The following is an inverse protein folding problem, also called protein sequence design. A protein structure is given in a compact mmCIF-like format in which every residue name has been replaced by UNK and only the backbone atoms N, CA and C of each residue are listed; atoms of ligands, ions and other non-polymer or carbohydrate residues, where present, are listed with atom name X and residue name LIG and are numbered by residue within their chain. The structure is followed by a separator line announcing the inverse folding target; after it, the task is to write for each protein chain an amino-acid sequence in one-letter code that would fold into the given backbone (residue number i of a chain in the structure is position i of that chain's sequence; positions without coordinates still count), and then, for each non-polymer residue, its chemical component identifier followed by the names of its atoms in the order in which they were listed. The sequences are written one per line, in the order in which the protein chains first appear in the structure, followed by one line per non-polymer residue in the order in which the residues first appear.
data_IF_842501641901
#
_entry.id   IF_842501641901
#
_cell.length_a   1.000
_cell.length_b   1.000
_cell.length_c   1.000
_cell.angle_alpha   90.00
_cell.angle_beta   90.00
_cell.angle_gamma   90.00
#
_symmetry.space_group_name_H-M   'P 1'
#
loop_
_entity.id
_entity.type
_entity.pdbx_description
1 polymer ?
#
# COMPACT_ATOMS: atom_id res chain seq x y z
N UNK A 1 -16.89 9.25 -0.53
CA UNK A 1 -16.96 8.59 0.55
C UNK A 1 -17.29 9.15 1.79
N UNK A 2 -17.40 10.60 2.27
CA UNK A 2 -17.82 11.19 3.66
C UNK A 2 -19.42 10.97 3.45
N UNK A 3 -20.12 10.70 2.23
CA UNK A 3 -21.90 11.23 2.09
C UNK A 3 -22.02 9.21 2.52
N UNK A 4 -21.60 8.89 2.37
CA UNK A 4 -21.78 7.49 2.81
C UNK A 4 -21.58 6.48 3.84
N UNK A 5 -21.10 6.97 4.71
CA UNK A 5 -20.31 6.41 5.80
C UNK A 5 -21.78 6.38 6.78
N UNK A 6 -22.48 7.59 6.79
CA UNK A 6 -23.87 7.76 7.73
C UNK A 6 -25.05 6.46 7.49
N UNK A 7 -24.76 6.18 6.10
CA UNK A 7 -25.77 5.54 5.40
C UNK A 7 -25.49 3.72 5.67
N UNK A 8 -24.15 3.72 5.23
CA UNK A 8 -23.62 2.14 5.65
C UNK A 8 -23.49 1.41 7.15
N UNK A 9 -22.96 3.01 8.06
CA UNK A 9 -22.15 2.79 9.80
C UNK A 9 -23.46 3.47 10.36
N UNK A 10 -23.46 2.34 11.45
CA UNK A 10 -24.90 2.85 12.19
C UNK A 10 -24.51 3.69 13.29
N UNK A 11 -25.45 4.28 14.14
CA UNK A 11 -24.58 5.35 15.63
C UNK A 11 -23.66 4.49 16.33
N UNK A 12 -24.58 3.14 16.51
CA UNK A 12 -24.18 1.91 17.38
C UNK A 12 -22.77 1.50 16.63
N UNK A 13 -22.58 1.08 15.47
CA UNK A 13 -21.33 0.69 14.82
C UNK A 13 -20.40 1.91 15.15
N UNK A 14 -20.43 3.38 15.08
CA UNK A 14 -19.30 3.95 15.33
C UNK A 14 -18.97 4.25 16.53
N UNK A 15 -20.16 3.99 17.45
CA UNK A 15 -19.60 4.21 19.02
C UNK A 15 -18.78 2.76 19.17
N UNK A 16 -18.82 1.61 18.76
CA UNK A 16 -17.98 0.21 18.84
C UNK A 16 -16.87 -0.04 18.54
N UNK A 17 -16.29 1.23 17.25
CA UNK A 17 -15.69 1.42 16.63
C UNK A 17 -14.83 2.27 17.69
N UNK A 18 -14.98 3.67 18.01
CA UNK A 18 -14.82 4.24 18.72
C UNK A 18 -14.02 3.72 19.93
N UNK A 19 -15.11 2.73 20.62
CA UNK A 19 -15.11 2.44 21.56
C UNK A 19 -13.88 1.21 21.68
N UNK A 20 -13.64 0.70 20.29
CA UNK A 20 -12.66 -0.63 20.11
C UNK A 20 -11.02 0.15 20.18
N UNK A 21 -11.32 1.36 19.38
CA UNK A 21 -10.31 2.11 19.09
C UNK A 21 -9.48 2.95 20.96
N UNK A 22 -10.51 3.80 21.45
CA UNK A 22 -9.59 3.57 22.85
C UNK A 22 -9.59 2.89 23.70
N UNK A 23 -10.22 1.57 23.76
CA UNK A 23 -9.79 0.50 24.76
C UNK A 23 -8.48 -0.11 24.30
N UNK A 24 -8.00 -0.23 23.43
CA UNK A 24 -6.51 -0.35 22.83
C UNK A 24 -5.59 0.63 22.61
N UNK A 25 -5.95 1.74 22.90
CA UNK A 25 -5.10 2.67 23.07
C UNK A 25 -3.64 2.59 24.42
N UNK A 26 -1.97 2.71 24.09
CA UNK A 26 -1.57 2.67 24.89
C UNK A 26 -1.44 3.51 25.67
N UNK A 27 -0.60 3.86 27.10
CA UNK A 27 -0.48 4.73 27.66
C UNK A 27 0.09 6.25 27.11
N UNK A 28 0.53 6.12 25.98
CA UNK A 28 1.50 7.13 25.38
C UNK A 28 0.62 8.04 24.48
N UNK A 29 -0.50 7.19 24.09
CA UNK A 29 -1.58 7.89 23.31
C UNK A 29 -1.33 6.75 22.11
N UNK A 30 -0.48 6.91 21.59
CA UNK A 30 -0.03 5.78 20.80
C UNK A 30 -1.19 4.30 20.28
N UNK A 31 -1.20 4.01 18.91
CA UNK A 31 -1.71 2.42 18.60
C UNK A 31 -0.58 1.77 17.75
N UNK A 32 -0.69 0.61 18.31
CA UNK A 32 0.71 -0.24 17.50
C UNK A 32 0.11 -0.99 16.40
N UNK A 33 0.69 -1.65 15.77
CA UNK A 33 0.30 -2.45 14.42
C UNK A 33 -0.41 -3.36 14.53
N UNK A 34 -0.20 -3.79 16.45
CA UNK A 34 -1.30 -4.92 16.34
C UNK A 34 -1.33 -4.34 18.20
N UNK A 35 -2.66 -5.05 19.10
CA UNK A 35 -2.85 -4.61 19.84
C UNK A 35 -1.95 -4.88 21.05
N UNK A 36 -1.26 -5.45 21.26
CA UNK A 36 -0.06 -5.79 22.23
C UNK A 36 1.08 -5.23 22.07
N UNK A 37 1.33 -4.34 20.42
CA UNK A 37 2.27 -4.05 19.95
C UNK A 37 2.73 -2.33 20.58
N UNK A 38 4.13 -2.18 20.45
CA UNK A 38 4.61 -0.43 20.69
C UNK A 38 3.55 0.44 20.00
N UNK A 39 3.68 1.75 20.22
CA UNK A 39 2.72 2.77 19.21
C UNK A 39 3.71 3.06 18.15
N UNK A 40 2.90 2.93 16.79
CA UNK A 40 3.28 3.25 15.76
C UNK A 40 3.27 4.24 14.95
N UNK A 41 3.60 5.13 13.93
CA UNK A 41 3.31 6.77 13.72
C UNK A 41 2.32 6.28 12.81
N UNK A 42 2.50 4.89 12.11
CA UNK A 42 1.42 4.57 10.65
C UNK A 42 -0.08 4.08 11.47
N UNK A 43 0.06 3.48 12.70
CA UNK A 43 -1.84 3.12 13.38
C UNK A 43 -2.40 4.41 13.76
N UNK A 44 -1.20 4.96 14.58
CA UNK A 44 -1.92 6.07 15.51
C UNK A 44 -2.35 7.09 14.89
N UNK A 45 -1.61 7.85 13.31
CA UNK A 45 -1.72 8.77 12.71
C UNK A 45 -3.68 8.14 12.29
N UNK A 46 -3.59 6.99 11.42
CA UNK A 46 -4.54 6.30 10.80
C UNK A 46 -5.64 6.31 12.04
N UNK A 47 -5.98 6.15 13.03
CA UNK A 47 -6.62 6.11 13.96
C UNK A 47 -6.91 7.38 14.33
N UNK A 48 -6.19 8.60 15.15
CA UNK A 48 -6.05 9.67 14.87
C UNK A 48 -7.02 10.55 14.05
N UNK A 49 -7.01 9.92 12.62
CA UNK A 49 -7.69 11.10 12.01
C UNK A 49 -9.49 10.27 11.55
N UNK A 50 -9.50 8.87 11.88
CA UNK A 50 -10.80 8.17 11.78
C UNK A 50 -11.72 8.20 12.64
N UNK A 51 -10.81 8.95 13.87
CA UNK A 51 -12.36 8.96 15.08
C UNK A 51 -13.22 10.73 13.99
N UNK A 52 -12.11 11.89 13.54
CA UNK A 52 -13.17 12.81 13.44
C UNK A 52 -13.91 12.41 12.04
N UNK A 53 -13.90 11.51 11.45
CA UNK A 53 -14.72 10.93 10.13
C UNK A 53 -16.02 10.08 10.94
N UNK A 54 -15.81 9.64 11.83
CA UNK A 54 -16.27 8.59 12.96
C UNK A 54 -17.43 9.78 13.78
N UNK A 55 -17.31 11.02 13.71
CA UNK A 55 -17.96 11.84 14.18
C UNK A 55 -17.30 12.31 15.67
N UNK A 56 -16.30 12.08 16.02
CA UNK A 56 -15.73 12.36 17.65
C UNK A 56 -14.59 13.10 17.47
N UNK A 57 -14.45 13.73 18.20
CA UNK A 57 -13.15 14.61 18.35
C UNK A 57 -11.76 13.65 18.09
N UNK A 58 -10.56 14.40 17.86
CA UNK A 58 -9.37 14.05 17.49
C UNK A 58 -9.07 13.07 18.83
N UNK A 59 -8.79 12.12 18.95
CA UNK A 59 -7.84 11.24 20.04
C UNK A 59 -6.86 12.51 20.56
N UNK A 60 -6.46 11.84 22.04
CA UNK A 60 -5.25 12.93 22.59
C UNK A 60 -3.65 12.87 21.56
N UNK A 61 -3.59 13.91 21.08
CA UNK A 61 -2.32 14.14 20.00
C UNK A 61 -1.15 12.59 20.64
N UNK A 62 -0.14 12.05 20.46
CA UNK A 62 0.39 11.48 20.85
C UNK A 62 1.67 11.92 20.46
N UNK A 63 2.50 12.01 21.53
CA UNK A 63 4.05 12.91 21.05
C UNK A 63 4.52 12.11 20.05
N UNK A 64 3.72 11.10 19.76
CA UNK A 64 4.27 10.20 18.66
C UNK A 64 4.34 10.73 17.57
N UNK A 65 3.19 11.68 17.44
CA UNK A 65 2.77 12.45 16.38
C UNK A 65 3.91 13.40 15.74
N UNK A 66 4.61 13.81 16.63
CA UNK A 66 5.68 14.94 16.72
C UNK A 66 6.96 14.37 16.41
N UNK A 67 7.27 12.77 15.81
CA UNK A 67 8.32 12.11 15.37
C UNK A 67 8.47 11.61 14.10
N UNK A 68 7.19 11.70 12.89
CA UNK A 68 7.19 11.35 11.61
C UNK A 68 8.33 11.31 10.49
N UNK A 69 9.21 10.52 10.11
CA UNK A 69 9.54 10.43 9.01
C UNK A 69 8.67 10.04 7.72
N UNK A 70 8.95 10.27 6.50
CA UNK A 70 7.85 9.96 5.58
C UNK A 70 7.90 8.16 5.14
N UNK A 71 6.75 7.26 6.20
CA UNK A 71 6.59 6.27 5.77
C UNK A 71 5.47 6.97 4.49
N UNK A 72 5.69 6.58 3.38
CA UNK A 72 4.69 7.04 2.29
C UNK A 72 3.82 5.79 2.06
N UNK A 73 3.25 5.61 3.11
CA UNK A 73 2.33 4.46 2.81
C UNK A 73 1.11 4.96 1.71
N UNK A 74 0.81 4.06 1.38
CA UNK A 74 -0.33 4.21 0.10
C UNK A 74 -1.62 4.79 0.46
N UNK A 75 -2.10 4.29 1.56
CA UNK A 75 -3.10 5.47 2.08
C UNK A 75 -2.89 6.80 2.37
N UNK A 76 -2.34 7.60 2.74
CA UNK A 76 -1.58 8.47 2.90
C UNK A 76 -2.14 9.44 1.52
N UNK A 77 -1.25 8.74 0.53
CA UNK A 77 -1.33 9.37 -0.81
C UNK A 77 -3.02 9.52 -1.34
N UNK A 78 -3.45 8.24 -1.22
CA UNK A 78 -5.16 8.42 -1.71
C UNK A 78 -5.71 8.95 -0.92
N UNK A 79 -5.66 9.64 -0.09
CA UNK A 79 -6.52 10.53 1.13
C UNK A 79 -6.10 12.02 0.84
N UNK A 80 -4.67 12.07 -0.22
CA UNK A 80 -4.32 13.31 -0.68
C UNK A 80 -3.30 14.29 0.70
N UNK A 81 -3.36 13.38 1.66
CA UNK A 81 -2.34 14.24 2.77
C UNK A 81 -0.64 14.24 2.37
N UNK A 82 -0.62 13.35 1.55
CA UNK A 82 0.80 12.87 0.53
C UNK A 82 0.85 13.26 -0.50
N UNK A 83 2.12 13.80 -1.20
CA UNK A 83 2.49 13.45 -2.66
C UNK A 83 2.42 12.20 -3.18
N UNK A 84 2.30 11.53 -4.28
CA UNK A 84 2.36 10.63 -4.98
C UNK A 84 4.28 9.88 -5.37
N UNK A 85 4.74 11.34 -5.74
CA UNK A 85 6.00 11.22 -6.13
C UNK A 85 7.10 11.29 -4.78
N UNK A 86 6.46 11.34 -3.59
CA UNK A 86 7.53 11.12 -2.16
C UNK A 86 7.31 9.56 -1.92
N UNK A 87 6.91 8.97 -3.09
CA UNK A 87 6.51 7.34 -2.39
C UNK A 87 7.40 6.40 -3.47
N UNK A 88 7.76 5.22 -2.76
CA UNK A 88 8.45 4.17 -4.09
C UNK A 88 7.73 4.25 -4.83
N UNK A 89 8.20 3.95 -6.05
CA UNK A 89 7.24 3.71 -6.99
C UNK A 89 6.73 2.39 -7.36
N UNK A 90 5.23 2.36 -7.85
CA UNK A 90 4.73 0.92 -7.80
C UNK A 90 4.17 1.01 -9.38
N UNK A 91 5.20 0.47 -9.99
CA UNK A 91 4.80 0.47 -12.07
C UNK A 91 3.50 -0.71 -12.27
N UNK A 92 2.70 -0.35 -12.52
CA UNK A 92 1.40 -1.26 -13.13
C UNK A 92 1.92 -2.20 -14.05
N UNK A 93 3.10 -2.04 -14.86
CA UNK A 93 3.75 -2.97 -15.73
C UNK A 93 3.87 -4.35 -15.79
N UNK A 94 4.79 -4.17 -14.37
CA UNK A 94 4.91 -5.36 -13.75
C UNK A 94 3.77 -6.23 -13.26
N UNK A 95 2.75 -6.02 -13.65
CA UNK A 95 1.36 -7.16 -13.57
C UNK A 95 1.30 -7.70 -15.11
N UNK A 96 1.55 -6.74 -15.97
CA UNK A 96 1.24 -7.17 -17.09
C UNK A 96 1.97 -8.54 -17.56
N UNK A 97 1.22 -9.65 -18.31
CA UNK A 97 1.68 -10.72 -18.81
C UNK A 97 3.21 -10.07 -19.93
N UNK A 98 4.15 -10.67 -19.33
CA UNK A 98 5.43 -10.91 -20.33
C UNK A 98 5.64 -11.70 -21.37
N UNK A 99 5.40 -10.62 -22.42
CA UNK A 99 5.62 -10.65 -23.93
C UNK A 99 6.86 -10.07 -24.32
N UNK A 100 7.44 -9.08 -23.33
CA UNK A 100 8.24 -8.20 -23.37
C UNK A 100 9.64 -8.71 -22.74
N UNK A 101 9.85 -9.36 -22.00
CA UNK A 101 10.68 -10.05 -21.31
C UNK A 101 10.95 -11.21 -21.63
N UNK A 102 12.37 -11.99 -22.49
CA UNK A 102 12.32 -13.17 -22.96
C UNK A 102 12.59 -14.06 -22.12
N UNK A 103 12.31 -14.17 -20.62
CA UNK A 103 12.69 -15.21 -19.89
C UNK A 103 11.70 -15.72 -18.61
N UNK A 104 10.26 -15.15 -18.87
CA UNK A 104 9.01 -15.83 -18.74
C UNK A 104 8.07 -17.67 -19.18
N UNK A 105 8.54 -18.39 -17.68
CA UNK A 105 8.38 -19.36 -17.93
C UNK A 105 6.70 -20.26 -18.23
N UNK A 106 6.52 -19.56 -19.12
CA UNK A 106 5.11 -20.78 -19.74
C UNK A 106 5.10 -20.88 -21.19
N UNK A 107 6.60 -20.56 -21.58
CA UNK A 107 7.08 -21.01 -23.19
C UNK A 107 7.67 -22.09 -23.38
N UNK A 108 8.18 -22.63 -21.85
CA UNK A 108 9.20 -24.24 -22.00
C UNK A 108 8.47 -25.14 -21.02
N UNK A 109 7.38 -25.17 -21.35
CA UNK A 109 7.36 -26.86 -20.93
C UNK A 109 8.28 -27.94 -22.04
N UNK A 110 8.74 -28.66 -21.13
CA UNK A 110 10.13 -29.13 -21.84
C UNK A 110 10.99 -28.84 -21.51
N UNK A 111 11.40 -28.75 -20.39
CA UNK A 111 13.11 -28.72 -19.94
C UNK A 111 12.85 -29.91 -18.05
N UNK A 112 13.92 -30.38 -17.96
CA UNK A 112 13.65 -31.06 -16.34
C UNK A 112 13.73 -29.96 -15.61
N UNK A 113 12.98 -30.13 -14.50
CA UNK A 113 13.07 -29.75 -13.09
C UNK A 113 14.30 -28.92 -12.44
N UNK A 114 14.67 -27.99 -11.96
CA UNK A 114 16.04 -28.03 -10.96
C UNK A 114 15.92 -28.22 -9.84
N UNK A 115 15.25 -29.59 -8.98
CA UNK A 115 15.17 -29.93 -7.71
C UNK A 115 16.28 -30.97 -7.69
N UNK A 116 17.16 -30.96 -8.49
CA UNK A 116 18.72 -32.01 -8.52
C UNK A 116 19.98 -31.45 -8.05
N UNK A 117 20.00 -30.20 -7.66
CA UNK A 117 21.12 -29.69 -7.17
C UNK A 117 21.48 -28.61 -6.64
N UNK A 118 20.90 -28.00 -5.98
CA UNK A 118 20.48 -26.99 -4.66
C UNK A 118 20.18 -27.54 -3.00
N UNK A 119 20.29 -28.93 -3.14
CA UNK A 119 20.11 -29.43 -1.84
C UNK A 119 22.02 -29.80 -1.14
N UNK A 120 21.98 -28.22 -0.20
CA UNK A 120 22.30 -28.38 0.85
C UNK A 120 22.59 -26.47 1.05
N UNK A 121 21.71 -25.61 1.78
CA UNK A 121 21.85 -24.37 2.47
C UNK A 121 20.67 -24.31 3.27
N UNK A 122 21.46 -24.93 4.73
CA UNK A 122 21.35 -24.28 6.29
C UNK A 122 21.27 -22.41 5.76
N UNK A 123 20.89 -21.84 5.39
CA UNK A 123 20.59 -20.49 6.60
C UNK A 123 19.72 -20.12 6.28
N UNK A 124 18.34 -19.36 7.10
CA UNK A 124 17.37 -18.55 7.54
C UNK A 124 17.76 -16.89 7.13
N UNK A 125 18.67 -16.47 6.25
CA UNK A 125 19.22 -15.43 5.79
C UNK A 125 19.36 -16.05 4.29
N UNK A 126 19.19 -16.01 3.30
CA UNK A 126 19.21 -16.18 1.81
C UNK A 126 18.19 -15.24 1.29
N UNK A 127 18.06 -13.72 1.33
CA UNK A 127 18.08 -13.46 -0.06
C UNK A 127 16.59 -13.20 -0.42
N UNK A 128 15.99 -12.26 -0.27
CA UNK A 128 14.39 -11.91 -0.33
C UNK A 128 14.46 -11.20 -2.34
N UNK A 129 15.56 -11.45 -2.93
CA UNK A 129 15.13 -11.03 -4.66
C UNK A 129 13.97 -11.71 -5.30
N UNK A 130 14.11 -13.09 -5.09
CA UNK A 130 13.59 -14.03 -6.25
C UNK A 130 11.77 -13.55 -6.19
N UNK A 131 11.24 -12.78 -5.08
CA UNK A 131 9.90 -12.19 -5.12
C UNK A 131 9.70 -11.25 -6.26
N UNK A 132 10.88 -10.28 -6.38
CA UNK A 132 10.72 -9.38 -7.31
C UNK A 132 10.74 -9.40 -8.85
N UNK A 133 11.05 -10.60 -9.11
CA UNK A 133 10.95 -10.98 -10.47
C UNK A 133 9.80 -11.51 -11.08
N UNK A 134 9.24 -12.17 -10.70
CA UNK A 134 7.67 -12.43 -11.05
C UNK A 134 6.70 -12.35 -10.25
N UNK A 135 5.51 -11.55 -10.89
CA UNK A 135 4.10 -11.42 -9.85
C UNK A 135 3.88 -13.09 -9.40
N UNK A 136 4.15 -14.33 -10.38
CA UNK A 136 3.40 -15.45 -10.23
C UNK A 136 4.14 -16.24 -8.85
N UNK A 137 5.46 -15.93 -8.22
CA UNK A 137 5.84 -15.65 -7.33
C UNK A 137 5.77 -15.66 -5.80
N UNK A 138 5.16 -14.32 -6.14
CA UNK A 138 4.86 -13.69 -4.86
C UNK A 138 4.15 -14.75 -3.98
N UNK A 139 3.76 -14.41 -2.42
CA UNK A 139 3.10 -14.61 -1.63
C UNK A 139 1.34 -14.33 -2.29
N UNK A 140 0.61 -14.92 -2.21
CA UNK A 140 -0.85 -14.98 -2.24
C UNK A 140 -1.29 -13.27 -1.93
N UNK A 141 -1.45 -13.09 -0.55
CA UNK A 141 -1.71 -11.40 -0.16
C UNK A 141 -0.69 -10.49 -0.71
N UNK A 142 0.00 -10.49 -0.76
CA UNK A 142 1.11 -9.93 -1.39
C UNK A 142 0.14 -9.48 -3.13
N UNK A 143 0.35 -10.61 -3.55
CA UNK A 143 -0.22 -10.29 -5.04
C UNK A 143 -1.25 -9.98 -5.63
N UNK A 144 -2.42 -10.11 -4.25
CA UNK A 144 -3.63 -9.91 -4.68
C UNK A 144 -3.56 -8.32 -3.87
N UNK A 145 -2.73 -7.48 -2.80
CA UNK A 145 -2.41 -6.55 -2.17
C UNK A 145 -2.12 -5.26 -3.10
N UNK A 146 -0.96 -5.77 -4.38
CA UNK A 146 -0.09 -4.54 -4.58
C UNK A 146 -0.87 -4.50 -5.80
N UNK A 147 -1.72 -5.14 -7.13
CA UNK A 147 -2.33 -4.83 -8.31
C UNK A 147 -3.02 -3.12 -7.71
N UNK A 148 -3.93 -3.00 -6.95
CA UNK A 148 -4.82 -2.07 -6.63
C UNK A 148 -3.98 -0.95 -5.89
N UNK A 149 -2.70 -0.98 -5.63
CA UNK A 149 -2.08 -0.34 -5.06
C UNK A 149 -1.66 0.45 -6.66
N UNK A 150 -0.78 -0.15 -7.33
CA UNK A 150 -0.34 0.25 -8.19
C UNK A 150 -0.98 0.74 -9.49
N UNK A 151 -2.53 0.11 -9.20
CA UNK A 151 -3.57 1.51 -10.15
C UNK A 151 -3.83 2.40 -9.73
N UNK A 152 -3.75 2.75 -8.31
CA UNK A 152 -3.74 3.69 -7.92
C UNK A 152 -2.62 4.77 -8.02
N UNK A 153 -1.34 4.21 -7.75
CA UNK A 153 -0.24 4.91 -8.36
C UNK A 153 -0.07 5.23 -9.84
N UNK A 154 -0.46 4.83 -10.53
CA UNK A 154 -0.82 4.98 -12.14
C UNK A 154 -1.42 6.14 -12.40
N UNK A 155 -2.95 5.83 -11.64
CA UNK A 155 -3.81 6.65 -11.96
C UNK A 155 -3.80 8.03 -11.17
N UNK A 156 -2.63 8.24 -10.44
CA UNK A 156 -2.56 9.29 -9.22
C UNK A 156 -4.11 9.73 -8.39
N UNK A 157 -4.23 8.90 -8.14
CA UNK A 157 -5.63 9.06 -7.69
C UNK A 157 -5.48 9.62 -6.39
N UNK A 158 -6.40 10.50 -5.85
CA UNK A 158 -6.29 11.56 -4.70
C UNK A 158 -8.30 11.59 -4.67
N UNK A 159 -8.37 11.39 -3.37
CA UNK A 159 -9.43 12.12 -3.04
C UNK A 159 -9.87 13.45 -2.79
N UNK A 160 -11.29 13.46 -2.18
CA UNK A 160 -11.62 14.87 -2.49
C UNK A 160 -10.77 15.72 -0.99
N UNK A 161 -9.88 16.74 -1.22
CA UNK A 161 -9.33 17.76 -0.68
C UNK A 161 -10.45 18.73 0.37
N UNK A 162 -10.96 18.02 1.44
CA UNK A 162 -11.75 18.61 2.58
C UNK A 162 -10.92 19.84 3.98
N UNK A 163 -11.29 20.06 4.51
CA UNK A 163 -11.01 21.54 4.89
C UNK A 163 -9.93 20.51 6.39
N UNK A 164 -10.63 19.06 6.51
CA UNK A 164 -9.56 18.44 7.10
C UNK A 164 -8.48 17.79 6.34
N UNK A 165 -8.40 17.75 5.40
CA UNK A 165 -6.96 17.06 4.46
C UNK A 165 -6.22 18.34 4.61
N UNK A 166 -6.39 19.58 4.32
CA UNK A 166 -5.76 20.79 4.78
C UNK A 166 -4.97 20.72 6.00
N UNK A 167 -5.60 20.97 6.83
CA UNK A 167 -5.16 20.82 8.51
C UNK A 167 -4.27 19.31 8.72
N UNK A 168 -4.17 18.44 8.31
CA UNK A 168 -3.81 16.91 7.98
C UNK A 168 -2.29 17.35 7.02
N UNK A 169 -2.07 18.30 6.14
CA UNK A 169 -0.92 18.56 5.60
C UNK A 169 -0.26 19.35 6.67
N UNK A 170 -0.68 20.72 7.04
CA UNK A 170 0.34 21.51 7.86
C UNK A 170 0.58 20.62 9.32
N UNK A 171 -0.10 19.71 9.72
CA UNK A 171 0.19 18.96 10.89
C UNK A 171 1.95 18.16 10.30
N UNK A 172 1.67 17.42 9.48
CA UNK A 172 3.07 16.62 8.45
C UNK A 172 3.66 16.77 8.30
N UNK A 173 3.60 18.24 7.51
CA UNK A 173 4.71 18.72 6.82
C UNK A 173 6.14 19.25 8.10
N UNK A 174 5.13 19.67 9.28
CA UNK A 174 5.93 20.47 10.28
C UNK A 174 7.52 19.50 10.72
N UNK A 175 7.06 18.37 10.71
CA UNK A 175 7.85 17.66 11.76
C UNK A 175 9.06 16.82 11.26
N UNK A 176 9.50 16.84 9.49
CA UNK A 176 10.06 15.58 8.75
C UNK A 176 11.68 15.57 9.31
N UNK A 177 12.04 15.87 10.39
CA UNK A 177 13.12 15.63 11.09
C UNK A 177 13.97 14.96 11.89
N UNK A 178 13.50 13.65 12.23
CA UNK A 178 13.36 12.89 13.24
C UNK A 178 13.26 11.38 12.89
N UNK A 179 13.76 10.17 13.53
CA UNK A 179 14.12 9.12 13.26
C UNK A 179 13.70 7.95 12.83
N UNK A 180 14.51 6.76 12.20
CA UNK A 180 13.56 5.76 11.45
C UNK A 180 13.46 4.26 12.43
N UNK A 181 12.66 4.89 13.65
CA UNK A 181 12.60 3.78 14.77
C UNK A 181 11.60 2.90 14.08
N UNK A 182 10.73 2.98 13.04
CA UNK A 182 9.84 2.33 12.60
C UNK A 182 9.62 1.53 11.85
N UNK A 183 10.93 1.32 11.20
CA UNK A 183 11.15 1.06 9.83
C UNK A 183 11.78 -0.70 10.06
N UNK A 184 10.73 -1.60 10.40
CA UNK A 184 10.95 -2.92 10.93
C UNK A 184 12.20 -3.75 9.52
N UNK A 185 11.92 -3.68 8.22
CA UNK A 185 12.65 -4.50 7.35
C UNK A 185 13.09 -2.82 6.28
N UNK A 186 14.72 -2.46 6.84
CA UNK A 186 15.25 -1.48 6.27
C UNK A 186 15.82 -2.05 4.45
N UNK A 187 15.52 -0.97 3.75
CA UNK A 187 15.92 -1.40 1.89
C UNK A 187 17.11 -1.01 2.38
N UNK A 188 17.79 -2.48 2.23
CA UNK A 188 19.19 -2.20 1.36
C UNK A 188 19.95 -1.29 0.36
N UNK A 189 21.32 -1.18 0.37
CA UNK A 189 21.60 -0.73 -1.06
C UNK A 189 21.25 -1.03 -2.06
N UNK A 190 21.45 -2.20 -2.49
CA UNK A 190 20.58 -2.53 -4.20
C UNK A 190 19.63 -2.54 -4.33
N UNK A 191 18.60 -2.39 -3.17
CA UNK A 191 16.95 -2.25 -2.85
C UNK A 191 16.29 -0.64 -3.41
N UNK A 192 17.57 0.01 -2.69
CA UNK A 192 17.86 1.63 -2.48
C UNK A 192 18.13 2.06 -4.20
N UNK A 193 19.04 1.49 -4.84
CA UNK A 193 19.58 1.67 -5.92
C UNK A 193 18.45 1.43 -7.15
N UNK A 194 17.51 0.10 -7.26
CA UNK A 194 16.60 -0.29 -8.03
C UNK A 194 15.42 0.93 -7.77
N UNK A 195 15.29 1.23 -6.67
CA UNK A 195 13.51 2.00 -6.59
C UNK A 195 14.18 3.54 -7.38
N UNK A 196 16.01 4.14 -6.98
CA UNK A 196 16.16 5.18 -8.02
C UNK A 196 16.02 5.05 -8.77
N UNK A 197 16.42 4.11 -9.73
CA UNK A 197 16.45 3.49 -11.10
C UNK A 197 15.32 3.63 -11.87
N UNK A 198 14.38 3.16 -10.72
CA UNK A 198 12.85 2.99 -11.58
C UNK A 198 12.37 4.46 -11.23
N UNK A 199 12.33 5.13 -10.20
CA UNK A 199 12.00 6.43 -10.19
C UNK A 199 12.62 7.61 -11.25
N UNK A 200 13.61 7.49 -11.17
CA UNK A 200 14.58 8.84 -11.97
C UNK A 200 14.45 8.10 -13.21
N UNK A 201 14.26 6.94 -14.01
CA UNK A 201 14.56 6.21 -15.58
C UNK A 201 13.04 5.76 -16.08
N UNK A 202 12.33 4.85 -15.18
CA UNK A 202 11.82 4.24 -15.65
C UNK A 202 10.00 5.00 -15.91
N UNK A 203 9.95 5.44 -14.39
CA UNK A 203 8.52 6.79 -14.91
C UNK A 203 9.01 7.84 -15.96
N UNK A 204 10.07 8.29 -16.23
CA UNK A 204 9.56 9.57 -17.02
C UNK A 204 9.55 9.39 -18.22
N UNK A 205 10.24 7.95 -18.49
CA UNK A 205 10.32 7.09 -19.52
C UNK A 205 8.34 6.88 -20.15
N UNK A 206 7.99 5.95 -18.74
CA UNK A 206 6.69 6.07 -19.02
C UNK A 206 5.72 6.54 -19.48
N UNK A 207 6.17 7.98 -18.83
CA UNK A 207 5.29 9.39 -19.09
C UNK A 207 5.44 9.11 -20.70
N UNK A 208 5.96 9.13 -20.99
CA UNK A 208 6.44 9.55 -22.56
C UNK A 208 5.33 9.00 -23.34
N UNK A 209 4.83 9.89 -24.45
CA UNK A 209 3.95 9.98 -25.08
C UNK A 209 3.90 8.16 -26.29
N UNK A 210 5.16 7.99 -26.53
CA UNK A 210 5.09 6.41 -26.89
C UNK A 210 5.28 5.19 -25.85
N UNK A 211 5.17 5.15 -24.64
CA UNK A 211 5.11 4.38 -23.96
C UNK A 211 3.85 4.16 -22.91
N UNK A 212 3.18 5.62 -22.95
CA UNK A 212 2.03 5.59 -22.36
C UNK A 212 0.65 4.65 -22.44
N UNK A 213 1.03 3.87 -23.98
CA UNK A 213 0.10 2.66 -24.06
C UNK A 213 0.48 1.44 -23.31
N UNK A 214 1.57 1.10 -22.89
CA UNK A 214 1.80 -0.07 -21.75
C UNK A 214 1.31 0.62 -20.81
N UNK A 215 1.29 1.59 -20.20
CA UNK A 215 0.85 1.92 -18.99
C UNK A 215 -0.68 1.88 -19.14
N UNK A 216 -1.23 1.98 -19.95
CA UNK A 216 -2.49 1.65 -20.09
C UNK A 216 -3.00 0.66 -20.51
N UNK A 217 -2.47 -0.28 -20.98
CA UNK A 217 -2.77 -1.86 -20.91
C UNK A 217 -2.28 -2.19 -19.89
N UNK A 218 -1.70 -2.08 -19.05
CA UNK A 218 -1.08 -2.32 -17.76
C UNK A 218 -2.59 -2.08 -16.74
N UNK A 219 -2.51 -1.07 -16.71
CA UNK A 219 -4.36 -0.48 -16.30
C UNK A 219 -4.99 -1.27 -16.00
N UNK A 220 -5.35 -1.29 -17.58
CA UNK A 220 -6.53 -2.32 -18.32
C UNK A 220 -6.83 -3.84 -17.54
N UNK A 221 -5.42 -4.48 -17.67
CA UNK A 221 -4.97 -5.92 -17.15
C UNK A 221 -5.47 -5.94 -15.62
N UNK A 222 -4.68 -4.51 -14.74
CA UNK A 222 -4.90 -4.45 -13.68
C UNK A 222 -6.34 -4.41 -13.20
N UNK A 223 -7.13 -3.71 -13.55
CA UNK A 223 -8.39 -3.83 -13.45
C UNK A 223 -9.09 -5.10 -13.92
N UNK A 224 -8.98 -6.01 -14.83
CA UNK A 224 -9.84 -6.97 -15.05
C UNK A 224 -9.18 -8.20 -14.05
N UNK A 225 -8.39 -8.00 -13.73
CA UNK A 225 -7.53 -9.03 -12.65
C UNK A 225 -8.32 -9.02 -11.15
N UNK A 226 -8.72 -7.54 -10.64
CA UNK A 226 -9.12 -7.04 -9.12
C UNK A 226 -10.75 -7.63 -10.05
N UNK A 227 -11.67 -7.15 -10.96
CA UNK A 227 -12.89 -7.89 -10.69
C UNK A 227 -12.91 -9.09 -11.07
N UNK A 228 -12.05 -9.58 -11.27
CA UNK A 228 -12.28 -11.53 -11.68
C UNK A 228 -12.35 -12.15 -10.47
N UNK A 229 -11.24 -11.53 -9.32
CA UNK A 229 -11.08 -11.91 -8.00
C UNK A 229 -12.37 -11.57 -7.36
N UNK A 230 -12.59 -9.92 -7.76
CA UNK A 230 -13.77 -10.22 -6.74
C UNK A 230 -15.20 -10.87 -6.94
N UNK A 231 -15.52 -11.15 -8.08
CA UNK A 231 -16.43 -12.09 -8.64
C UNK A 231 -16.35 -13.35 -8.79
N UNK A 232 -15.13 -13.85 -7.64
CA UNK A 232 -14.76 -15.43 -7.61
C UNK A 232 -14.82 -15.32 -6.04
N UNK A 233 -14.31 -14.47 -5.31
CA UNK A 233 -14.62 -14.03 -3.56
C UNK A 233 -15.86 -13.52 -3.16
N UNK A 234 -16.74 -13.59 -3.85
CA UNK A 234 -18.36 -12.77 -3.91
C UNK A 234 -18.25 -11.60 -3.33
N UNK A 235 -17.21 -10.76 -3.35
CA UNK A 235 -16.85 -9.16 -3.25
C UNK A 235 -16.52 -9.37 -1.69
N UNK A 236 -15.77 -10.51 -1.05
CA UNK A 236 -15.57 -10.28 -0.16
C UNK A 236 -13.86 -10.08 0.23
N UNK A 237 -13.27 -11.04 -0.79
CA UNK A 237 -12.05 -10.87 -1.10
C UNK A 237 -11.06 -11.61 -0.01
N UNK A 238 -9.37 -11.37 -0.07
CA UNK A 238 -8.93 -12.24 1.09
C UNK A 238 -8.84 -11.87 2.59
N UNK A 239 -8.97 -10.48 2.44
CA UNK A 239 -8.38 -10.00 3.51
C UNK A 239 -8.72 -8.39 3.99
N UNK A 240 -8.63 -7.57 5.27
CA UNK A 240 -9.61 -6.76 5.72
C UNK A 240 -8.84 -5.24 4.32
N UNK A 241 -7.58 -5.47 4.31
CA UNK A 241 -6.97 -4.31 3.66
C UNK A 241 -7.53 -4.20 2.01
N UNK A 242 -7.85 -5.97 1.74
CA UNK A 242 -7.83 -5.45 0.08
C UNK A 242 -9.37 -5.51 -0.61
N UNK A 243 -10.26 -5.67 0.81
CA UNK A 243 -11.30 -5.31 0.17
C UNK A 243 -11.95 -3.82 -0.06
N UNK A 244 -11.18 -3.10 1.12
CA UNK A 244 -11.37 -1.69 0.59
C UNK A 244 -10.91 -1.05 -0.62
N UNK A 245 -9.47 -1.32 -0.44
CA UNK A 245 -8.67 -0.93 -1.91
C UNK A 245 -9.46 -1.06 -2.91
N UNK A 246 -9.64 -2.39 -3.03
CA UNK A 246 -10.50 -2.77 -4.16
C UNK A 246 -12.05 -2.18 -4.54
N UNK A 247 -12.84 -1.99 -3.16
CA UNK A 247 -14.03 -0.83 -3.25
C UNK A 247 -13.53 0.26 -3.98
N UNK A 248 -13.02 0.84 -3.56
CA UNK A 248 -12.32 1.95 -4.01
C UNK A 248 -11.84 2.26 -5.20
N UNK A 249 -11.10 1.24 -5.93
CA UNK A 249 -10.65 0.96 -7.02
C UNK A 249 -11.87 0.95 -8.11
N UNK A 250 -12.33 0.24 -7.97
CA UNK A 250 -13.88 -0.04 -8.33
C UNK A 250 -14.89 1.51 -8.71
N UNK A 251 -14.58 1.91 -7.69
CA UNK A 251 -15.48 3.07 -7.36
C UNK A 251 -14.55 4.60 -8.40
N UNK A 252 -13.29 4.32 -8.35
CA UNK A 252 -12.53 5.63 -9.12
C UNK A 252 -12.45 5.68 -10.40
#
# INVERSE_FOLDING_TARGET
IPGYLNVIFTAEHKKEILRYTYDHQNEDGGLGLHITGLSMMFTTFLNYRTTPILGDGPMVVPTILHHGEKLGWWCYNILGVYDWEGSNPMPPEFWTRSTLLPSHPRKHSFLPHPSFLLLKLNSYKSSNWYYLTSAAKMFSYSRLTYPPMSYFYATRFVGPITPLVEELRQEIYCEINRPKEDNYYPHGPVQRFMWDSFYNIAEPLLKRWTFNKIRDNAIQFTNDQFHYEDETSCYITIGCAENPLRMLACWA
#
